data_IF_215904671191
#
_entry.id   IF_215904671191
#
_cell.length_a   1.000
_cell.length_b   1.000
_cell.length_c   1.000
_cell.angle_alpha   90.00
_cell.angle_beta   90.00
_cell.angle_gamma   90.00
#
_symmetry.space_group_name_H-M   'P 1'
#
loop_
_entity.id
_entity.type
_entity.pdbx_description
1 polymer ?
#
# COMPACT_ATOMS: atom_id res chain seq x y z
N UNK A 1 -14.03 5.33 -2.82
CA UNK A 1 -13.10 4.49 -2.29
C UNK A 1 -12.69 3.07 -2.58
N UNK A 2 -11.95 3.07 -3.28
CA UNK A 2 -11.21 1.55 -3.58
C UNK A 2 -10.45 1.25 -2.59
N UNK A 3 -9.71 -0.04 -1.88
CA UNK A 3 -8.60 0.03 -0.39
C UNK A 3 -8.03 -0.91 -1.75
N UNK A 4 -6.49 -0.65 -1.44
CA UNK A 4 -5.47 -1.72 -2.26
C UNK A 4 -4.40 -2.07 -1.07
N UNK A 5 -4.23 -2.83 -0.60
CA UNK A 5 -3.06 -3.47 0.06
C UNK A 5 -2.14 -3.88 -0.52
N UNK A 6 -0.84 -3.75 -0.18
CA UNK A 6 0.36 -4.16 -0.73
C UNK A 6 1.15 -5.20 0.57
N UNK A 7 1.23 -6.26 0.34
CA UNK A 7 1.71 -7.38 0.90
C UNK A 7 3.40 -7.94 0.86
N UNK A 8 4.10 -8.46 1.98
CA UNK A 8 5.27 -8.66 1.39
C UNK A 8 5.69 -9.29 2.62
N UNK A 9 6.99 -10.22 2.37
CA UNK A 9 7.79 -10.88 3.38
C UNK A 9 8.55 -10.46 4.58
N UNK A 10 9.22 -9.13 3.71
CA UNK A 10 10.11 -8.40 4.59
C UNK A 10 9.96 -6.65 4.74
N UNK A 11 8.87 -6.66 4.78
CA UNK A 11 8.26 -4.87 4.98
C UNK A 11 8.93 -3.81 4.41
N UNK A 12 9.89 -3.56 4.33
CA UNK A 12 10.81 -2.30 3.83
C UNK A 12 10.88 -2.30 2.38
N UNK A 13 10.69 -3.20 1.57
CA UNK A 13 10.71 -2.64 -0.21
C UNK A 13 9.05 -2.34 -0.87
N UNK A 14 8.32 -2.69 0.15
CA UNK A 14 6.35 -2.52 0.04
C UNK A 14 6.63 -1.33 0.27
N UNK A 15 7.12 -0.78 1.33
CA UNK A 15 6.75 1.02 1.76
C UNK A 15 7.21 2.08 0.78
N UNK A 16 8.13 2.13 -0.03
CA UNK A 16 8.91 2.98 -1.02
C UNK A 16 7.36 2.75 -2.69
N UNK A 17 7.35 1.72 -3.17
CA UNK A 17 6.03 1.23 -3.78
C UNK A 17 5.11 1.64 -3.22
N UNK A 18 4.37 1.56 -1.74
CA UNK A 18 3.00 2.65 -1.55
C UNK A 18 3.45 3.83 -2.21
N UNK A 19 4.32 4.42 -1.27
CA UNK A 19 4.37 5.80 -1.55
C UNK A 19 4.27 6.69 -2.90
N UNK A 20 4.95 6.12 -3.67
CA UNK A 20 5.12 5.98 -5.32
C UNK A 20 3.77 6.04 -5.87
N UNK A 21 2.60 4.94 -5.32
CA UNK A 21 1.48 4.67 -5.65
C UNK A 21 0.44 5.85 -5.43
N UNK A 22 0.64 6.33 -3.83
CA UNK A 22 -0.13 7.73 -3.20
C UNK A 22 0.13 8.78 -3.90
N UNK A 23 1.38 8.96 -4.45
CA UNK A 23 1.81 10.29 -5.82
C UNK A 23 1.02 10.06 -6.82
N UNK A 24 1.10 8.61 -7.44
CA UNK A 24 0.74 8.59 -8.85
C UNK A 24 -0.98 8.93 -8.68
N UNK A 25 -1.66 8.37 -7.69
CA UNK A 25 -2.96 8.27 -7.30
C UNK A 25 -3.50 9.72 -7.34
N UNK A 26 -2.81 10.46 -6.29
CA UNK A 26 -3.13 11.48 -6.06
C UNK A 26 -3.16 12.81 -7.39
N UNK A 27 -1.69 12.57 -7.98
CA UNK A 27 -1.93 13.31 -9.93
C UNK A 27 -2.37 12.94 -10.89
N UNK A 28 -3.25 11.40 -10.84
CA UNK A 28 -4.61 11.19 -11.10
C UNK A 28 -6.05 11.43 -10.89
N UNK A 29 -6.12 12.15 -9.55
CA UNK A 29 -7.16 12.33 -8.94
C UNK A 29 -7.94 11.45 -8.54
N UNK A 30 -7.54 9.99 -8.33
CA UNK A 30 -8.15 8.60 -7.93
C UNK A 30 -8.35 8.47 -6.36
N UNK A 31 -9.76 8.44 -5.97
CA UNK A 31 -10.04 8.13 -4.31
C UNK A 31 -9.75 6.96 -4.30
N UNK A 32 -8.71 6.44 -4.11
CA UNK A 32 -8.11 5.13 -3.48
C UNK A 32 -6.99 5.62 -2.30
N UNK A 33 -7.41 4.35 -1.54
CA UNK A 33 -6.84 3.98 0.41
C UNK A 33 -5.94 3.36 -0.26
N UNK A 34 -4.67 3.28 -0.19
CA UNK A 34 -3.35 2.57 -0.42
C UNK A 34 -2.58 2.15 1.14
N UNK A 35 -2.54 0.85 1.35
CA UNK A 35 -1.43 0.43 2.67
C UNK A 35 -0.68 -0.26 2.32
N UNK A 36 0.29 -0.83 2.60
CA UNK A 36 1.34 -1.92 2.72
C UNK A 36 1.57 -2.31 4.63
N UNK A 37 1.35 -3.49 4.17
CA UNK A 37 1.62 -4.27 5.63
C UNK A 37 2.96 -5.86 5.14
N UNK A 38 3.60 -6.31 5.99
CA UNK A 38 4.20 -6.95 6.05
C UNK A 38 3.14 -8.58 5.96
N UNK A 39 4.02 -9.50 6.07
CA UNK A 39 3.20 -11.00 5.36
C UNK A 39 2.48 -11.30 7.24
N UNK A 40 3.07 -11.15 8.10
CA UNK A 40 3.08 -11.91 9.39
C UNK A 40 2.00 -10.73 9.92
N UNK A 41 1.69 -9.65 9.76
CA UNK A 41 0.64 -8.44 10.12
C UNK A 41 -0.36 -8.96 9.78
N UNK A 42 -0.80 -9.76 8.55
CA UNK A 42 -1.97 -10.35 8.49
C UNK A 42 -3.38 -10.79 9.01
N UNK A 43 -1.97 -11.77 10.08
CA UNK A 43 -3.03 -12.44 10.46
C UNK A 43 -3.86 -11.54 11.98
N UNK A 44 -3.30 -10.32 12.22
CA UNK A 44 -3.77 -9.65 13.64
C UNK A 44 -4.82 -8.33 12.29
N UNK A 45 -5.12 -7.94 11.61
CA UNK A 45 -6.21 -7.61 11.42
C UNK A 45 -7.22 -7.93 10.67
#
# INVERSE_FOLDING_TARGET
MKRIMLCCSAGMSTSLLMRKMKEAASARGLDVDIAAYAAHEFDEQ
#
